data_IF_726848000765
#
_entry.id   IF_726848000765
#
_cell.length_a   1.000
_cell.length_b   1.000
_cell.length_c   1.000
_cell.angle_alpha   90.00
_cell.angle_beta   90.00
_cell.angle_gamma   90.00
#
_symmetry.space_group_name_H-M   'P 1'
#
loop_
_entity.id
_entity.type
_entity.pdbx_description
1 polymer ?
#
# COMPACT_ATOMS: atom_id res chain seq x y z
N UNK A 1 8.70 -25.76 -45.30
CA UNK A 1 9.22 -24.53 -45.01
C UNK A 1 8.51 -23.57 -45.65
N UNK A 2 7.35 -22.71 -46.20
CA UNK A 2 6.75 -21.81 -46.71
C UNK A 2 7.39 -20.63 -46.46
N UNK A 3 7.30 -19.47 -47.08
CA UNK A 3 7.23 -18.14 -46.98
C UNK A 3 6.56 -17.61 -46.08
N UNK A 4 5.40 -17.95 -46.48
CA UNK A 4 3.58 -18.15 -45.65
C UNK A 4 4.10 -18.45 -44.24
N UNK A 5 4.02 -19.96 -43.90
CA UNK A 5 4.71 -20.10 -42.92
C UNK A 5 5.75 -19.58 -41.75
N UNK A 6 6.71 -19.34 -42.09
CA UNK A 6 7.95 -17.81 -41.99
C UNK A 6 7.54 -16.99 -41.39
N UNK A 7 6.36 -16.13 -42.21
CA UNK A 7 5.42 -15.01 -41.92
C UNK A 7 4.25 -15.19 -40.89
N UNK A 8 3.82 -16.34 -40.57
CA UNK A 8 3.11 -17.04 -39.46
C UNK A 8 3.90 -16.90 -38.01
N UNK A 9 4.51 -17.31 -38.04
CA UNK A 9 5.59 -17.37 -36.91
C UNK A 9 6.05 -15.56 -36.47
N UNK A 10 6.72 -15.24 -37.62
CA UNK A 10 7.71 -13.98 -37.54
C UNK A 10 6.01 -12.76 -36.66
N UNK A 11 4.78 -12.86 -37.19
CA UNK A 11 3.99 -12.43 -37.21
C UNK A 11 3.80 -12.52 -35.60
N UNK A 12 3.46 -14.08 -35.12
CA UNK A 12 2.94 -14.38 -34.01
C UNK A 12 4.12 -13.84 -32.66
N UNK A 13 5.44 -13.88 -33.27
CA UNK A 13 6.06 -13.87 -32.09
C UNK A 13 6.45 -12.39 -31.69
N UNK A 14 6.06 -10.85 -33.07
CA UNK A 14 5.88 -10.00 -32.69
C UNK A 14 4.80 -9.28 -31.68
N UNK A 15 3.87 -10.62 -31.78
CA UNK A 15 2.18 -9.92 -31.38
C UNK A 15 2.57 -10.20 -29.96
N UNK A 16 3.13 -11.96 -29.59
CA UNK A 16 3.39 -11.86 -28.08
C UNK A 16 4.67 -11.35 -27.19
N UNK A 17 5.38 -10.46 -28.39
CA UNK A 17 6.25 -9.23 -27.58
C UNK A 17 5.38 -7.98 -27.43
N UNK A 18 5.01 -7.67 -27.72
CA UNK A 18 3.90 -6.44 -27.88
C UNK A 18 3.07 -6.73 -26.85
N UNK A 19 2.56 -7.90 -26.65
CA UNK A 19 1.56 -8.32 -25.81
C UNK A 19 2.41 -8.23 -24.27
N UNK A 20 3.54 -8.93 -24.05
CA UNK A 20 4.82 -8.21 -22.59
C UNK A 20 5.15 -7.23 -22.61
N UNK A 21 5.13 -6.27 -23.43
CA UNK A 21 5.62 -4.90 -23.37
C UNK A 21 4.61 -4.49 -22.81
N UNK A 22 3.19 -4.35 -23.23
CA UNK A 22 2.02 -4.02 -22.32
C UNK A 22 1.95 -4.21 -21.10
N UNK A 23 2.20 -5.53 -20.77
CA UNK A 23 1.66 -6.07 -19.41
C UNK A 23 3.13 -5.40 -18.48
N UNK A 24 3.73 -5.49 -18.98
CA UNK A 24 5.50 -4.61 -18.28
C UNK A 24 4.73 -3.09 -17.95
N UNK A 25 4.41 -2.56 -19.19
CA UNK A 25 4.15 -1.16 -18.90
C UNK A 25 2.58 -0.98 -18.05
N UNK A 26 1.89 -1.58 -17.86
CA UNK A 26 0.92 -1.86 -17.19
C UNK A 26 1.40 -1.86 -15.55
N UNK A 27 2.10 -2.72 -15.30
CA UNK A 27 2.55 -3.64 -13.98
C UNK A 27 3.69 -2.09 -13.46
N UNK A 28 4.33 -1.65 -14.27
CA UNK A 28 5.13 -0.15 -14.10
C UNK A 28 4.06 0.74 -13.61
N UNK A 29 3.07 0.92 -14.39
CA UNK A 29 2.51 2.35 -14.10
C UNK A 29 1.69 2.05 -12.76
N UNK A 30 1.24 0.77 -12.00
CA UNK A 30 0.88 0.44 -11.24
C UNK A 30 1.67 0.77 -9.94
N UNK A 31 2.84 0.11 -10.34
CA UNK A 31 3.92 0.16 -9.18
C UNK A 31 4.15 1.55 -8.81
N UNK A 32 4.07 2.54 -10.17
CA UNK A 32 4.25 3.85 -9.78
C UNK A 32 3.30 4.61 -9.22
N UNK A 33 2.03 4.31 -9.50
CA UNK A 33 0.70 4.25 -8.64
C UNK A 33 1.22 4.06 -6.84
N UNK A 34 1.83 2.90 -6.80
CA UNK A 34 1.34 2.23 -5.37
C UNK A 34 2.57 3.35 -4.44
N UNK A 35 3.65 3.28 -5.13
CA UNK A 35 5.17 4.01 -4.67
C UNK A 35 4.76 5.44 -4.53
N UNK A 36 4.14 6.46 -5.49
CA UNK A 36 3.37 7.18 -5.28
C UNK A 36 2.15 7.64 -4.02
N UNK A 37 1.38 6.99 -3.36
CA UNK A 37 0.43 6.44 -2.73
C UNK A 37 0.99 6.16 -1.22
N UNK A 38 2.10 5.30 -1.01
CA UNK A 38 2.95 4.96 0.23
C UNK A 38 2.97 6.15 0.87
N UNK A 39 4.01 7.13 0.60
CA UNK A 39 4.03 8.02 1.46
C UNK A 39 2.74 9.01 1.91
N UNK A 40 2.13 9.00 1.07
CA UNK A 40 0.97 9.83 1.48
C UNK A 40 -0.01 9.15 2.61
N UNK A 41 -0.18 7.92 2.13
CA UNK A 41 -0.80 7.24 2.93
C UNK A 41 -0.53 6.92 4.41
N UNK A 42 1.04 6.66 4.37
CA UNK A 42 1.57 6.53 6.04
C UNK A 42 1.78 7.79 6.34
N UNK A 43 2.15 9.25 5.67
CA UNK A 43 1.63 10.73 6.30
C UNK A 43 0.11 10.85 6.95
N UNK A 44 -0.76 10.17 6.26
CA UNK A 44 -2.42 10.78 6.50
C UNK A 44 -2.54 9.73 8.01
N UNK A 45 -1.67 8.09 8.22
CA UNK A 45 -1.76 7.14 9.17
C UNK A 45 -0.73 7.83 10.62
N UNK A 46 -0.16 8.49 10.08
CA UNK A 46 0.84 9.46 11.50
C UNK A 46 0.13 10.51 11.80
N UNK A 47 -0.52 11.11 10.92
CA UNK A 47 -1.52 12.10 11.53
C UNK A 47 -2.63 12.24 11.82
N UNK A 48 -3.32 10.79 12.29
CA UNK A 48 -3.95 10.23 12.88
C UNK A 48 -3.94 10.08 13.84
N UNK A 49 -3.44 9.33 13.85
CA UNK A 49 -2.54 8.14 15.26
C UNK A 49 -1.86 9.52 15.78
N UNK A 50 -1.16 10.54 15.66
CA UNK A 50 -1.02 11.57 16.54
C UNK A 50 -2.11 12.38 16.93
N UNK A 51 -3.31 12.57 16.21
CA UNK A 51 -4.81 12.90 17.08
C UNK A 51 -5.13 12.09 18.44
N UNK A 52 -5.29 10.81 18.26
CA UNK A 52 -5.52 9.80 18.69
C UNK A 52 -4.28 9.65 20.48
N UNK A 53 -5.38 10.57 21.81
CA UNK A 53 -4.56 10.36 22.97
C UNK A 53 -4.29 8.76 23.41
N UNK A 54 -2.82 9.00 23.99
CA UNK A 54 -2.15 7.63 24.40
C UNK A 54 -3.60 7.06 25.75
N UNK A 55 -4.51 8.03 26.20
CA UNK A 55 -5.55 7.73 26.84
C UNK A 55 -6.36 6.29 26.60
N UNK A 56 -6.88 6.61 25.45
CA UNK A 56 -7.22 5.40 24.27
C UNK A 56 -6.46 4.20 24.26
N UNK A 57 -5.13 4.14 24.72
CA UNK A 57 -4.47 2.49 24.33
C UNK A 57 -4.80 1.70 26.46
N UNK A 58 -5.39 2.83 27.61
CA UNK A 58 -6.32 2.09 28.52
C UNK A 58 -7.55 1.28 28.56
N UNK A 59 -7.94 1.92 27.33
CA UNK A 59 -9.32 1.59 26.93
C UNK A 59 -9.51 0.01 26.34
N UNK A 60 -8.48 0.30 25.82
CA UNK A 60 -7.77 -1.07 24.91
C UNK A 60 -7.61 -2.11 25.68
N UNK A 61 -7.19 -1.85 26.77
CA UNK A 61 -6.29 -2.87 27.56
C UNK A 61 -6.75 -3.18 28.77
N UNK A 62 -8.17 -2.31 29.18
CA UNK A 62 -8.56 -2.73 30.10
C UNK A 62 -8.76 -2.35 31.05
N UNK A 63 -7.65 -1.15 30.43
CA UNK A 63 -7.62 -0.13 32.35
C UNK A 63 -6.10 -0.78 33.11
N UNK A 64 -5.65 -1.64 32.62
CA UNK A 64 -4.50 -2.40 33.77
C UNK A 64 -3.07 -1.53 33.20
N UNK A 65 -2.89 -0.77 32.37
CA UNK A 65 -1.99 0.29 32.00
C UNK A 65 -1.90 1.82 33.14
N UNK A 66 -0.63 1.39 34.06
CA UNK A 66 -0.30 2.63 35.27
C UNK A 66 0.11 3.71 34.04
N UNK A 67 -0.61 4.84 33.57
CA UNK A 67 0.32 5.58 32.45
C UNK A 67 0.61 6.77 32.92
N UNK A 68 0.75 6.98 34.19
CA UNK A 68 0.86 8.19 34.96
C UNK A 68 2.33 8.41 35.14
N UNK A 69 3.26 7.46 35.05
CA UNK A 69 4.35 8.12 34.67
C UNK A 69 4.74 8.20 32.82
N UNK A 70 4.29 7.63 32.28
CA UNK A 70 4.39 8.17 30.57
C UNK A 70 3.60 9.35 29.85
N UNK A 71 2.37 9.79 30.52
CA UNK A 71 1.95 11.11 30.40
C UNK A 71 3.05 12.38 30.68
N UNK A 72 3.82 12.19 31.92
CA UNK A 72 4.83 13.05 32.59
C UNK A 72 5.80 13.27 31.62
N UNK A 73 5.98 12.39 31.02
CA UNK A 73 7.53 12.38 30.00
C UNK A 73 7.35 12.56 28.52
N UNK A 74 5.73 13.29 28.81
CA UNK A 74 5.65 14.11 27.25
C UNK A 74 5.13 13.19 25.77
N UNK A 75 5.03 11.80 26.21
CA UNK A 75 4.46 10.95 25.52
C UNK A 75 3.29 10.76 26.05
N UNK A 76 2.23 11.98 24.50
CA UNK A 76 0.61 11.87 24.65
C UNK A 76 -0.21 11.29 24.03
N UNK A 77 0.58 11.01 22.66
CA UNK A 77 -0.65 10.53 21.67
C UNK A 77 0.09 8.75 21.15
N UNK A 78 -0.71 8.67 20.57
CA UNK A 78 -0.23 7.02 19.95
C UNK A 78 0.30 6.78 19.00
N UNK A 79 0.77 8.22 17.95
CA UNK A 79 2.31 7.96 17.28
C UNK A 79 3.44 8.40 17.83
N UNK A 80 3.52 9.03 18.99
CA UNK A 80 4.31 8.96 19.85
C UNK A 80 4.94 8.21 20.91
N UNK A 81 4.28 6.65 21.49
CA UNK A 81 4.34 5.56 21.87
C UNK A 81 4.91 4.82 20.63
N UNK A 82 4.34 4.71 19.41
CA UNK A 82 5.35 4.16 18.55
C UNK A 82 6.48 4.63 18.24
N UNK A 83 6.75 5.74 17.73
CA UNK A 83 8.01 6.52 17.60
C UNK A 83 9.23 6.55 19.04
N UNK A 84 8.60 6.55 20.35
CA UNK A 84 9.78 6.39 21.00
C UNK A 84 10.28 5.01 21.26
N UNK A 85 9.26 3.91 20.92
CA UNK A 85 9.57 2.49 20.63
C UNK A 85 10.21 1.85 22.36
N UNK A 86 10.62 0.83 22.40
CA UNK A 86 10.50 -0.04 24.13
C UNK A 86 11.75 0.38 24.55
N UNK A 87 13.00 1.17 23.83
CA UNK A 87 13.86 1.74 24.31
C UNK A 87 13.61 2.52 25.28
N UNK A 88 12.98 3.93 24.71
CA UNK A 88 12.54 5.21 24.84
C UNK A 88 11.71 4.76 26.36
N UNK A 89 10.90 4.43 25.92
CA UNK A 89 9.71 3.97 26.92
C UNK A 89 9.81 2.97 28.30
N UNK A 90 11.05 1.95 28.16
CA UNK A 90 12.10 1.41 29.46
C UNK A 90 12.38 2.54 30.18
N UNK A 91 12.89 3.63 29.79
CA UNK A 91 13.44 4.79 30.60
C UNK A 91 12.45 5.58 31.44
N UNK A 92 11.31 5.56 30.97
CA UNK A 92 10.68 5.92 31.64
C UNK A 92 10.49 5.39 33.12
N UNK A 93 10.83 6.43 34.65
CA UNK A 93 10.56 5.89 35.74
C UNK A 93 9.21 5.36 36.08
N UNK A 94 8.91 3.87 36.27
CA UNK A 94 7.72 3.50 36.73
C UNK A 94 7.04 2.30 35.60
N UNK A 95 7.92 2.34 34.46
CA UNK A 95 7.70 1.55 33.21
C UNK A 95 8.46 0.28 33.13
N UNK A 96 7.95 -0.46 33.69
CA UNK A 96 8.25 -1.70 33.17
C UNK A 96 8.44 -2.48 32.17
N UNK A 97 9.03 -3.63 31.39
CA UNK A 97 8.49 -4.03 30.13
C UNK A 97 7.63 -4.72 29.36
N UNK A 98 7.17 -5.36 30.67
CA UNK A 98 5.37 -5.68 30.59
C UNK A 98 4.93 -4.64 29.80
N UNK A 99 4.70 -3.36 30.47
CA UNK A 99 4.32 -2.10 30.44
C UNK A 99 4.28 -1.72 29.15
N UNK A 100 5.13 -2.27 28.96
CA UNK A 100 6.02 -1.97 26.84
C UNK A 100 5.51 -2.44 26.42
N UNK A 101 5.52 -3.37 26.20
CA UNK A 101 4.88 -4.50 25.10
C UNK A 101 3.71 -4.45 24.93
N UNK A 102 2.59 -4.37 26.60
CA UNK A 102 1.55 -4.34 26.14
C UNK A 102 0.98 -2.82 25.22
N UNK A 103 2.00 -1.97 25.27
CA UNK A 103 1.07 -0.51 25.23
C UNK A 103 1.94 -0.51 23.46
N UNK A 104 3.19 -0.78 22.85
CA UNK A 104 3.16 -1.42 22.06
C UNK A 104 2.63 -2.44 21.29
N UNK A 105 1.98 -3.15 21.98
CA UNK A 105 1.03 -4.19 21.04
C UNK A 105 -0.11 -3.45 20.86
N UNK A 106 -1.02 -3.04 21.96
CA UNK A 106 -2.15 -2.15 21.74
C UNK A 106 -2.05 -0.89 20.85
N UNK A 107 -1.11 -0.04 20.64
CA UNK A 107 -0.48 0.74 19.39
C UNK A 107 -0.48 0.30 18.42
N UNK A 108 0.06 -0.93 17.99
CA UNK A 108 0.14 -1.56 16.92
C UNK A 108 -1.31 -1.76 16.08
N UNK A 109 -2.11 -2.19 17.25
CA UNK A 109 -3.11 -2.71 16.81
C UNK A 109 -3.99 -1.65 16.48
N UNK A 110 -4.17 -0.15 16.92
CA UNK A 110 -4.74 0.43 16.70
C UNK A 110 -4.52 1.31 15.62
N UNK A 111 -2.85 0.96 15.21
CA UNK A 111 -2.39 1.31 13.37
C UNK A 111 -2.82 0.80 12.21
N UNK A 112 -3.28 -0.76 12.74
CA UNK A 112 -3.35 -1.57 11.94
C UNK A 112 -5.34 -1.05 11.61
N UNK A 113 -5.76 -1.05 12.75
CA UNK A 113 -7.19 -0.72 12.57
C UNK A 113 -6.89 1.33 11.79
N UNK A 114 -6.62 1.96 12.02
CA UNK A 114 -6.34 3.34 11.40
C UNK A 114 -6.16 3.27 10.00
N UNK A 115 -4.63 2.54 9.65
CA UNK A 115 -4.28 1.68 7.89
C UNK A 115 -5.50 1.65 7.47
N UNK A 116 -6.59 0.82 7.90
CA UNK A 116 -7.78 -0.04 7.22
C UNK A 116 -8.60 0.96 6.91
N UNK A 117 -8.74 2.21 7.57
CA UNK A 117 -9.98 3.56 7.65
C UNK A 117 -9.38 4.54 6.89
N UNK A 118 -8.01 4.71 7.00
CA UNK A 118 -7.65 6.15 6.46
C UNK A 118 -7.90 6.34 4.95
N UNK A 119 -8.95 6.91 4.03
CA UNK A 119 -8.83 7.41 3.25
C UNK A 119 -8.07 8.35 3.09
N UNK A 120 -6.92 8.19 1.62
CA UNK A 120 -6.23 9.43 1.35
C UNK A 120 -7.11 10.64 0.67
N UNK A 121 -7.38 11.54 1.23
CA UNK A 121 -7.84 12.67 0.30
C UNK A 121 -7.00 13.81 -0.54
N UNK A 122 -7.28 13.99 -1.80
CA UNK A 122 -6.53 14.54 -2.27
C UNK A 122 -6.99 15.52 -2.93
N UNK A 123 -6.78 16.76 -1.94
CA UNK A 123 -7.01 18.10 -2.01
C UNK A 123 -6.82 18.77 -3.00
N UNK A 124 -7.19 19.18 -4.38
CA UNK A 124 -7.43 20.13 -5.51
C UNK A 124 -6.99 21.61 -5.10
N UNK A 125 -7.14 21.64 -4.06
CA UNK A 125 -7.30 23.34 -3.73
C UNK A 125 -5.55 23.81 -3.20
N UNK A 126 -5.07 22.69 -2.33
CA UNK A 126 -3.91 22.65 -2.01
C UNK A 126 -2.45 21.59 -2.39
N UNK A 127 -2.54 21.97 -4.01
CA UNK A 127 -1.43 20.31 -4.16
C UNK A 127 -0.15 20.41 -3.58
N UNK A 128 -0.05 18.96 -2.85
CA UNK A 128 0.86 18.71 -2.07
C UNK A 128 2.16 17.82 -3.48
N UNK A 129 3.13 18.10 -3.61
CA UNK A 129 4.23 17.42 -4.14
C UNK A 129 4.06 15.95 -4.80
N UNK A 130 3.23 15.53 -3.37
CA UNK A 130 3.47 13.82 -3.72
C UNK A 130 1.85 13.71 -4.57
N UNK A 131 0.62 14.90 -3.91
CA UNK A 131 -0.09 14.03 -4.39
C UNK A 131 -0.20 14.79 -6.25
N UNK A 132 0.47 15.18 -6.53
CA UNK A 132 0.67 15.79 -8.26
C UNK A 132 2.05 14.20 -8.58
N UNK A 133 2.89 13.53 -7.78
CA UNK A 133 3.08 12.78 -8.25
C UNK A 133 2.16 11.57 -8.74
N UNK A 134 1.54 10.95 -7.39
CA UNK A 134 0.05 10.04 -7.45
C UNK A 134 -0.87 10.90 -8.70
N UNK A 135 -1.28 11.94 -9.33
CA UNK A 135 -2.30 12.51 -9.86
C UNK A 135 -1.35 12.20 -11.42
N UNK A 136 -0.37 12.42 -11.63
CA UNK A 136 0.49 11.98 -12.96
C UNK A 136 0.44 10.34 -13.14
N UNK A 137 0.70 9.81 -12.09
CA UNK A 137 0.73 8.09 -12.03
C UNK A 137 -0.50 7.53 -12.56
N UNK A 138 -1.64 7.99 -12.21
CA UNK A 138 -2.65 7.79 -12.30
C UNK A 138 -3.36 8.34 -13.54
N UNK A 139 -2.90 9.72 -14.31
CA UNK A 139 -3.49 10.34 -15.44
C UNK A 139 -2.73 8.81 -16.91
N UNK A 140 -1.49 7.89 -16.34
CA UNK A 140 -1.02 7.26 -17.52
C UNK A 140 -1.64 5.84 -17.53
N UNK A 141 -2.71 5.38 -16.12
CA UNK A 141 -3.54 4.28 -16.29
C UNK A 141 -4.74 5.22 -17.27
N UNK A 142 -5.28 5.80 -16.78
CA UNK A 142 -6.31 6.50 -17.49
C UNK A 142 -6.19 6.54 -18.67
N UNK A 143 -5.05 6.99 -19.31
CA UNK A 143 -5.05 7.19 -20.67
C UNK A 143 -4.93 6.23 -21.55
N UNK A 144 -4.70 5.64 -21.05
CA UNK A 144 -4.72 3.54 -21.10
C UNK A 144 -5.67 2.84 -21.63
N UNK A 145 -6.95 3.94 -20.65
CA UNK A 145 -8.36 3.43 -20.67
C UNK A 145 -8.13 1.68 -20.32
N UNK A 146 -9.64 1.69 -19.89
CA UNK A 146 -10.29 0.01 -19.52
C UNK A 146 -9.75 -1.17 -20.20
N UNK A 147 -9.41 -1.03 -21.29
CA UNK A 147 -9.16 -1.86 -22.61
C UNK A 147 -7.51 -2.05 -22.08
N UNK A 148 -6.57 -1.75 -21.76
CA UNK A 148 -5.11 -1.87 -21.60
C UNK A 148 -5.14 -2.71 -19.86
N UNK A 149 -6.35 -2.52 -19.52
CA UNK A 149 -5.85 -3.23 -17.94
C UNK A 149 -6.85 -4.87 -17.83
N UNK A 150 -7.97 -4.79 -19.48
CA UNK A 150 -8.27 -5.93 -20.01
C UNK A 150 -7.67 -7.11 -20.56
N UNK A 151 -6.77 -6.39 -21.76
CA UNK A 151 -5.59 -6.78 -22.39
C UNK A 151 -4.41 -7.26 -21.80
N UNK A 152 -4.12 -6.70 -20.30
CA UNK A 152 -3.13 -7.04 -19.50
C UNK A 152 -3.00 -7.92 -18.64
N UNK A 153 -4.82 -8.43 -18.41
CA UNK A 153 -4.64 -9.15 -17.28
C UNK A 153 -4.60 -10.89 -18.20
N UNK A 154 -3.80 -11.75 -17.27
CA UNK A 154 -3.03 -13.01 -17.67
C UNK A 154 -4.91 -13.79 -17.93
N UNK A 155 -4.76 -13.94 -19.95
CA UNK A 155 -5.59 -14.57 -20.50
C UNK A 155 -5.14 -16.19 -20.05
N UNK A 156 -6.43 -17.25 -19.41
CA UNK A 156 -6.46 -18.75 -19.05
C UNK A 156 -5.49 -19.48 -20.43
N UNK A 157 -4.45 -20.33 -20.43
CA UNK A 157 -4.04 -20.88 -21.29
C UNK A 157 -5.47 -21.57 -22.34
N UNK A 158 -5.50 -20.97 -23.38
CA UNK A 158 -6.62 -21.54 -24.40
C UNK A 158 -5.96 -22.89 -24.75
N UNK A 159 -6.67 -23.81 -24.55
CA UNK A 159 -6.62 -25.19 -24.75
C UNK A 159 -6.75 -25.05 -26.78
N UNK A 160 -6.33 -24.69 -27.52
CA UNK A 160 -5.91 -24.21 -28.95
C UNK A 160 -6.29 -25.76 -29.45
N UNK A 161 -7.40 -26.16 -29.27
CA UNK A 161 -8.12 -27.43 -29.62
C UNK A 161 -7.44 -27.82 -31.16
N UNK A 162 -6.60 -29.29 -31.19
CA UNK A 162 -6.15 -30.10 -31.84
C UNK A 162 -7.55 -30.23 -32.97
N UNK A 163 -7.92 -29.44 -34.06
CA UNK A 163 -9.32 -29.95 -34.97
C UNK A 163 -8.42 -30.32 -36.36
N UNK A 164 -7.24 -31.27 -36.34
CA UNK A 164 -7.01 -31.65 -37.66
C UNK A 164 -7.98 -32.89 -38.66
N UNK A 165 -8.88 -32.00 -39.10
CA UNK A 165 -10.20 -32.46 -39.68
C UNK A 165 -9.71 -33.25 -40.74
N UNK A 166 -9.23 -34.79 -40.78
CA UNK A 166 -9.12 -35.42 -41.81
C UNK A 166 -10.31 -35.55 -42.47
N UNK A 167 -9.97 -35.13 -44.00
CA UNK A 167 -11.31 -36.06 -44.66
C UNK A 167 -10.32 -35.79 -46.41
#
# INVERSE_FOLDING_TARGET
MGREERGVVARSARLAEAARNLVGDHDGAVGAVRAALAPIHDAAVRRELDAIPVARLQDVTEGRLRLGGVEQSGVRTVGAVLEAGAYRLLQIPGVGRRTVDQMLAAARRLAEAVQETVAVHVDVDRPEPGTTALVMALHVLVEAGPQARRAARPLPPSTCGATSRTY
#
